data_IF_119806225891
#
_entry.id   IF_119806225891
#
_cell.length_a   1.000
_cell.length_b   1.000
_cell.length_c   1.000
_cell.angle_alpha   90.00
_cell.angle_beta   90.00
_cell.angle_gamma   90.00
#
_symmetry.space_group_name_H-M   'P 1'
#
loop_
_entity.id
_entity.type
_entity.pdbx_description
1 polymer ?
#
# COMPACT_ATOMS: atom_id res chain seq x y z
N UNK A 1 0.16 4.43 20.73
CA UNK A 1 0.73 2.68 20.72
C UNK A 1 0.96 2.61 19.20
N UNK A 2 1.90 2.14 19.25
CA UNK A 2 2.42 2.20 18.43
C UNK A 2 2.16 0.76 17.43
N UNK A 3 1.60 0.55 16.06
CA UNK A 3 1.17 -0.25 15.20
C UNK A 3 1.96 -1.44 14.93
N UNK A 4 1.83 -2.56 15.26
CA UNK A 4 3.05 -3.37 14.07
C UNK A 4 3.36 -3.21 12.92
N UNK A 5 2.60 -2.60 12.03
CA UNK A 5 3.04 -1.99 10.92
C UNK A 5 4.03 -0.44 11.13
N UNK A 6 3.98 0.30 12.04
CA UNK A 6 4.49 1.33 12.35
C UNK A 6 5.91 0.54 13.23
N UNK A 7 6.40 -0.76 13.66
CA UNK A 7 7.39 -1.50 14.11
C UNK A 7 8.40 -1.85 12.98
N UNK A 8 7.45 -2.00 11.71
CA UNK A 8 7.99 -2.64 10.61
C UNK A 8 8.59 -1.74 9.60
N UNK A 9 7.71 -0.34 9.92
CA UNK A 9 8.58 1.06 9.03
C UNK A 9 10.12 1.13 9.55
N UNK A 10 10.58 0.23 10.94
CA UNK A 10 11.67 0.06 10.83
C UNK A 10 12.21 -1.14 9.67
N UNK A 11 13.01 -0.94 8.68
CA UNK A 11 13.86 -1.14 7.61
C UNK A 11 15.05 -2.14 8.36
N UNK A 12 15.18 -1.90 9.29
CA UNK A 12 15.96 -2.53 10.30
C UNK A 12 15.60 -4.55 10.12
N UNK A 13 14.47 -4.61 10.63
CA UNK A 13 13.78 -6.42 10.15
C UNK A 13 14.36 -7.16 8.91
N UNK A 14 14.46 -6.05 7.72
CA UNK A 14 15.02 -7.09 6.78
C UNK A 14 16.43 -6.96 6.08
N UNK A 15 17.41 -5.89 6.70
CA UNK A 15 18.54 -5.61 6.68
C UNK A 15 20.06 -6.38 7.60
N UNK A 16 19.26 -7.20 8.22
CA UNK A 16 20.71 -7.46 9.48
C UNK A 16 21.01 -9.05 8.29
N UNK A 17 20.77 -9.42 7.67
CA UNK A 17 20.91 -10.55 6.92
C UNK A 17 22.55 -10.03 5.87
N UNK A 18 22.64 -8.73 5.08
CA UNK A 18 23.74 -8.88 4.29
C UNK A 18 24.78 -7.40 4.70
N UNK A 19 25.31 -7.65 4.66
CA UNK A 19 26.98 -6.59 5.18
C UNK A 19 26.94 -5.96 3.74
N UNK A 20 25.73 -4.94 2.64
CA UNK A 20 26.22 -3.86 2.05
C UNK A 20 25.08 -3.28 1.81
N UNK A 21 24.99 -1.92 2.96
CA UNK A 21 23.96 -1.49 3.02
C UNK A 21 23.73 -1.12 2.32
N UNK A 22 23.66 -0.50 0.63
CA UNK A 22 23.33 0.66 -0.50
C UNK A 22 22.90 -0.49 -1.39
N UNK A 23 23.82 -1.18 -2.08
CA UNK A 23 23.65 -1.97 -2.91
C UNK A 23 22.38 -2.68 -2.96
N UNK A 24 21.67 -3.27 -1.56
CA UNK A 24 21.06 -4.10 -1.38
C UNK A 24 19.45 -3.06 -1.13
N UNK A 25 19.37 -2.46 -0.85
CA UNK A 25 17.94 -1.39 -1.00
C UNK A 25 17.23 -0.92 -2.34
N UNK A 26 18.11 -0.94 -3.41
CA UNK A 26 17.95 -0.82 -4.54
C UNK A 26 17.72 -1.56 -5.36
N UNK A 27 17.82 -2.84 -5.04
CA UNK A 27 17.39 -3.71 -5.53
C UNK A 27 16.36 -4.45 -4.58
N UNK A 28 15.83 -4.54 -3.36
CA UNK A 28 14.95 -4.49 -2.55
C UNK A 28 13.77 -4.03 -3.24
N UNK A 29 13.84 -2.42 -3.50
CA UNK A 29 12.71 -1.84 -4.66
C UNK A 29 12.57 -2.37 -5.65
N UNK A 30 13.79 -2.68 -6.38
CA UNK A 30 13.25 -3.25 -7.68
C UNK A 30 12.44 -4.72 -7.56
N UNK A 31 12.78 -5.12 -6.90
CA UNK A 31 11.50 -6.41 -6.12
C UNK A 31 10.15 -5.62 -5.74
N UNK A 32 10.08 -4.83 -5.16
CA UNK A 32 8.87 -4.68 -4.88
C UNK A 32 7.99 -3.75 -6.19
N UNK A 33 9.00 -3.09 -6.78
CA UNK A 33 8.15 -2.36 -8.19
C UNK A 33 8.05 -3.60 -9.00
N UNK A 34 8.41 -4.81 -9.05
CA UNK A 34 8.18 -5.53 -9.63
C UNK A 34 6.65 -6.78 -9.36
N UNK A 35 6.51 -6.70 -7.87
CA UNK A 35 5.30 -7.03 -7.39
C UNK A 35 3.85 -5.91 -7.79
N UNK A 36 4.42 -4.87 -7.44
CA UNK A 36 3.63 -3.66 -7.62
C UNK A 36 2.84 -4.41 -9.03
N UNK A 37 3.83 -4.16 -10.10
CA UNK A 37 3.60 -4.19 -11.64
C UNK A 37 2.78 -5.50 -11.56
N UNK A 38 2.74 -6.75 -11.37
CA UNK A 38 2.16 -7.74 -11.33
C UNK A 38 1.20 -7.73 -10.63
N UNK A 39 0.77 -7.10 -9.28
CA UNK A 39 -0.38 -6.54 -9.32
C UNK A 39 -1.60 -5.91 -9.80
N UNK A 40 -1.11 -4.92 -10.25
CA UNK A 40 -1.46 -4.16 -11.54
C UNK A 40 -2.74 -5.04 -12.49
N UNK A 41 -1.38 -5.90 -12.99
CA UNK A 41 -1.93 -6.65 -14.19
C UNK A 41 -2.87 -7.40 -13.97
N UNK A 42 -2.43 -8.41 -12.37
CA UNK A 42 -3.51 -9.42 -12.45
C UNK A 42 -4.89 -9.05 -11.89
N UNK A 43 -5.02 -8.17 -11.26
CA UNK A 43 -6.00 -7.38 -10.85
C UNK A 43 -6.72 -6.78 -11.62
N UNK A 44 -5.74 -6.30 -12.31
CA UNK A 44 -6.47 -5.31 -13.82
C UNK A 44 -6.71 -4.07 -12.87
N UNK A 45 -6.33 -3.22 -12.30
CA UNK A 45 -6.58 -2.16 -11.12
C UNK A 45 -5.78 -1.30 -12.23
N UNK A 46 -5.71 0.18 -11.26
CA UNK A 46 -4.99 1.53 -12.04
C UNK A 46 -3.59 0.83 -11.18
N UNK A 47 -3.63 0.92 -9.96
CA UNK A 47 -2.54 0.91 -9.46
C UNK A 47 -2.68 -0.60 -8.13
N UNK A 48 -1.29 -0.36 -7.79
CA UNK A 48 -0.81 -1.36 -6.89
C UNK A 48 0.35 -0.93 -6.27
N UNK A 49 0.09 -0.96 -4.76
CA UNK A 49 1.67 -0.16 -3.87
C UNK A 49 1.40 -1.29 -2.86
N UNK A 50 2.46 -1.57 -2.79
CA UNK A 50 2.93 -2.18 -1.42
C UNK A 50 3.88 -1.55 -0.19
N UNK A 51 3.46 -1.04 1.02
CA UNK A 51 4.35 -0.60 1.91
C UNK A 51 5.14 -1.82 3.00
N UNK A 52 5.88 -1.32 3.62
CA UNK A 52 6.41 -1.66 4.59
C UNK A 52 6.79 -0.70 5.58
N UNK A 53 5.67 -0.58 6.45
CA UNK A 53 5.75 0.32 7.20
C UNK A 53 5.57 1.61 6.42
N UNK A 54 6.05 2.99 7.06
CA UNK A 54 5.43 4.41 6.10
C UNK A 54 6.03 4.43 4.82
N UNK A 55 4.95 4.58 3.91
CA UNK A 55 4.95 4.26 2.53
C UNK A 55 5.63 5.79 1.83
N UNK A 56 5.14 6.43 2.70
CA UNK A 56 5.81 8.04 2.08
C UNK A 56 7.31 8.08 2.04
N UNK A 57 7.79 7.66 3.32
CA UNK A 57 9.29 7.76 3.39
C UNK A 57 10.23 6.88 1.53
N UNK A 58 8.91 6.17 1.02
CA UNK A 58 9.95 5.35 -0.46
C UNK A 58 9.61 6.46 -1.40
N UNK A 59 8.72 7.76 -1.01
CA UNK A 59 8.60 8.49 -2.03
C UNK A 59 9.48 9.84 -1.59
N UNK A 60 10.53 10.37 -2.97
CA UNK A 60 10.69 11.58 -2.98
C UNK A 60 9.99 12.80 -2.43
N UNK A 61 9.78 13.48 -1.41
CA UNK A 61 9.02 14.41 -1.24
C UNK A 61 8.74 15.61 -2.17
N UNK A 62 9.71 15.67 -2.90
CA UNK A 62 10.01 16.63 -3.86
C UNK A 62 8.92 16.42 -5.43
N UNK A 63 8.09 15.38 -5.58
CA UNK A 63 7.24 15.07 -6.83
C UNK A 63 6.17 14.83 -6.26
N UNK A 64 5.29 15.96 -6.64
CA UNK A 64 3.95 15.91 -6.93
C UNK A 64 2.91 15.05 -7.74
N UNK A 65 3.57 13.90 -8.12
CA UNK A 65 3.46 12.48 -8.64
C UNK A 65 2.39 11.55 -7.92
N UNK A 66 1.55 11.00 -9.22
CA UNK A 66 -0.16 10.63 -8.79
C UNK A 66 0.03 9.22 -7.86
N UNK A 67 1.40 8.70 -8.20
CA UNK A 67 1.90 7.67 -6.80
C UNK A 67 1.58 8.27 -5.27
N UNK A 68 2.64 9.17 -5.37
CA UNK A 68 2.09 10.38 -3.83
C UNK A 68 0.80 10.47 -3.56
N UNK A 69 -0.23 11.20 -4.06
CA UNK A 69 -1.15 11.17 -3.74
C UNK A 69 -1.73 10.13 -3.69
N UNK A 70 -1.53 8.61 -3.99
CA UNK A 70 -2.20 7.72 -4.11
C UNK A 70 -1.78 6.79 -2.68
N UNK A 71 -0.26 6.80 -2.34
CA UNK A 71 0.34 6.69 -1.43
C UNK A 71 0.13 6.95 -0.02
N UNK A 72 -0.15 8.32 -0.02
CA UNK A 72 -0.61 9.48 1.32
C UNK A 72 -1.60 9.23 1.17
N UNK A 73 -3.12 8.40 0.47
CA UNK A 73 -4.27 7.77 0.92
C UNK A 73 -4.09 6.27 1.38
N UNK A 74 -3.22 5.62 0.96
CA UNK A 74 -2.77 4.31 1.45
C UNK A 74 -2.84 4.18 3.18
N UNK A 75 -1.93 5.45 3.18
CA UNK A 75 -1.46 5.96 4.74
C UNK A 75 -2.60 6.38 5.78
N UNK A 76 -3.34 6.82 5.09
CA UNK A 76 -4.75 7.55 6.03
C UNK A 76 -5.40 6.22 6.14
N UNK A 77 -5.41 5.34 5.49
CA UNK A 77 -5.97 4.10 5.68
C UNK A 77 -6.02 3.44 7.22
N UNK A 78 -7.11 2.87 7.87
CA UNK A 78 -6.87 2.10 8.77
C UNK A 78 -6.07 1.13 8.74
N UNK A 79 -5.30 0.76 9.73
CA UNK A 79 -4.61 -0.67 9.54
C UNK A 79 -5.30 -1.57 10.22
N UNK A 80 -5.18 -3.14 9.24
CA UNK A 80 -6.31 -4.19 9.12
C UNK A 80 -5.00 -5.24 9.63
N UNK A 81 -6.07 -5.83 10.55
CA UNK A 81 -5.82 -7.48 10.22
C UNK A 81 -6.19 -8.70 9.63
N UNK A 82 -7.05 -8.15 8.54
CA UNK A 82 -7.95 -9.11 7.70
C UNK A 82 -7.94 -8.36 6.32
N UNK A 83 -8.28 -9.21 5.88
CA UNK A 83 -8.23 -8.04 3.83
C UNK A 83 -9.33 -7.00 4.16
N UNK A 84 -9.71 -6.05 3.74
CA UNK A 84 -10.78 -5.36 3.57
C UNK A 84 -10.47 -4.41 2.01
N UNK A 85 -11.96 -5.09 1.64
CA UNK A 85 -12.14 -4.37 0.27
C UNK A 85 -13.20 -3.58 0.31
N UNK A 86 -12.86 -2.35 -0.37
CA UNK A 86 -13.65 -0.84 -0.26
C UNK A 86 -14.43 -0.86 -1.71
N UNK A 87 -15.33 -1.94 -2.17
CA UNK A 87 -16.20 -1.86 -3.62
C UNK A 87 -16.03 -0.73 -4.59
N UNK A 88 -16.76 0.61 -3.31
CA UNK A 88 -16.88 1.75 -3.81
C UNK A 88 -16.74 2.66 -2.30
N UNK A 89 -15.43 3.68 -2.15
CA UNK A 89 -15.22 4.73 -1.27
C UNK A 89 -16.12 6.04 -0.85
N UNK A 90 -17.49 5.89 -1.89
CA UNK A 90 -18.19 7.47 -1.78
C UNK A 90 -19.11 6.88 -0.67
N UNK A 91 -19.01 5.61 -0.73
CA UNK A 91 -20.19 4.73 0.35
C UNK A 91 -19.62 4.88 1.69
N UNK A 92 -18.84 5.02 1.59
CA UNK A 92 -17.58 4.79 2.98
C UNK A 92 -17.54 6.33 3.64
N UNK A 93 -18.32 6.25 4.50
CA UNK A 93 -18.24 7.46 5.72
C UNK A 93 -17.62 8.72 5.68
N UNK A 94 -16.19 7.12 6.16
CA UNK A 94 -14.92 7.67 7.08
C UNK A 94 -13.73 8.17 5.31
N UNK A 95 -14.42 7.40 4.16
CA UNK A 95 -13.10 8.03 3.35
C UNK A 95 -14.15 9.14 1.75
N UNK A 96 -15.24 9.14 2.20
CA UNK A 96 -16.56 9.51 1.11
C UNK A 96 -15.76 11.72 0.82
N UNK A 97 -15.37 11.82 1.96
CA UNK A 97 -14.54 13.13 2.38
C UNK A 97 -13.23 13.34 1.95
N UNK A 98 -13.14 12.50 2.01
CA UNK A 98 -11.19 12.68 1.84
C UNK A 98 -10.93 13.05 0.49
N UNK A 99 -9.73 14.00 0.37
CA UNK A 99 -9.15 14.86 -0.70
C UNK A 99 -9.19 14.18 -1.84
N UNK A 100 -8.57 12.55 -2.02
CA UNK A 100 -8.03 11.93 -3.22
C UNK A 100 -9.37 11.06 -3.58
N UNK A 101 -10.81 11.15 -2.75
CA UNK A 101 -11.83 10.49 -3.07
C UNK A 101 -12.86 11.57 -3.62
N UNK A 102 -13.26 12.14 -2.87
CA UNK A 102 -14.18 13.16 -3.38
C UNK A 102 -13.27 14.29 -4.59
N UNK A 103 -12.16 14.63 -4.58
CA UNK A 103 -11.41 15.62 -5.68
C UNK A 103 -10.41 14.53 -6.45
N UNK A 104 -9.35 14.91 -6.65
CA UNK A 104 -8.39 14.07 -7.97
C UNK A 104 -7.50 13.55 -6.84
N UNK A 105 -7.35 12.32 -7.35
CA UNK A 105 -7.51 11.94 -8.92
C UNK A 105 -8.99 11.24 -8.73
N UNK A 106 -9.95 11.07 -7.72
CA UNK A 106 -11.08 10.03 -7.36
C UNK A 106 -10.95 9.07 -7.30
N UNK A 107 -10.32 8.32 -6.13
CA UNK A 107 -10.21 7.03 -5.70
C UNK A 107 -11.29 6.09 -5.81
N UNK A 108 -11.66 5.70 -6.18
CA UNK A 108 -13.05 5.36 -5.83
C UNK A 108 -13.49 3.36 -5.02
N UNK A 109 -12.27 2.87 -5.67
CA UNK A 109 -11.90 1.64 -5.27
C UNK A 109 -10.32 1.74 -4.56
N UNK A 110 -10.56 0.43 -3.17
CA UNK A 110 -9.68 0.73 -2.50
C UNK A 110 -10.22 -1.06 -2.20
N UNK A 111 -8.81 -1.79 -2.17
CA UNK A 111 -8.43 -3.18 -1.58
C UNK A 111 -7.35 -3.45 -0.81
N UNK A 112 -7.37 -3.66 0.56
CA UNK A 112 -5.59 -3.73 1.61
C UNK A 112 -5.38 -4.87 2.00
N UNK A 113 -4.68 -5.87 1.86
CA UNK A 113 -4.01 -7.29 1.93
C UNK A 113 -3.06 -6.66 3.05
N UNK A 114 -3.28 -7.03 4.53
CA UNK A 114 -1.81 -7.24 4.94
C UNK A 114 -1.39 -8.43 5.08
N UNK A 115 0.25 -8.53 5.50
CA UNK A 115 1.11 -9.89 4.86
C UNK A 115 1.86 -9.41 6.47
N UNK A 116 1.94 -11.15 6.32
CA UNK A 116 2.49 -11.64 7.61
C UNK A 116 3.62 -12.34 7.34
N UNK A 117 4.48 -12.22 8.43
CA UNK A 117 5.96 -12.61 8.56
C UNK A 117 5.64 -14.50 9.13
N UNK A 118 6.41 -15.04 9.13
CA UNK A 118 6.46 -16.56 9.84
C UNK A 118 6.01 -16.44 11.16
N UNK A 119 6.41 -15.41 11.94
CA UNK A 119 5.43 -15.03 13.44
C UNK A 119 4.12 -14.45 13.40
N UNK A 120 3.94 -14.88 12.41
CA UNK A 120 2.21 -14.29 12.08
C UNK A 120 2.30 -12.72 12.81
N UNK A 121 3.89 -11.84 12.43
CA UNK A 121 3.46 -10.63 12.28
C UNK A 121 3.19 -9.62 11.77
N UNK A 122 2.87 -8.54 11.41
CA UNK A 122 2.07 -8.05 10.15
C UNK A 122 3.46 -7.14 9.69
N UNK A 123 3.68 -7.36 8.82
CA UNK A 123 5.16 -6.71 8.12
C UNK A 123 4.75 -5.76 7.06
N UNK A 124 3.99 -5.33 6.18
CA UNK A 124 3.27 -4.83 5.64
C UNK A 124 1.99 -4.91 4.82
N UNK A 125 1.60 -3.93 3.90
CA UNK A 125 0.50 -3.84 3.44
C UNK A 125 0.59 -4.00 1.75
N UNK A 126 -0.22 -4.57 1.26
CA UNK A 126 -0.70 -4.78 -0.39
C UNK A 126 -2.13 -3.68 -0.67
N UNK A 127 -2.11 -2.80 -1.37
CA UNK A 127 -3.00 -1.86 -1.81
C UNK A 127 -3.25 -2.16 -3.47
N UNK A 128 -5.03 -2.33 -3.65
CA UNK A 128 -5.08 -2.35 -5.01
C UNK A 128 -5.86 -1.10 -4.84
N UNK A 129 -6.11 -0.41 -5.84
CA UNK A 129 -6.42 0.97 -6.00
C UNK A 129 -7.13 0.95 -7.84
N UNK A 130 -8.21 1.62 -7.84
CA UNK A 130 -9.37 2.30 -8.67
C UNK A 130 -9.82 3.91 -8.76
N UNK A 131 -10.17 4.26 -9.86
CA UNK A 131 -11.11 5.26 -10.16
C UNK A 131 -12.01 4.96 -10.44
N UNK A 132 -12.44 3.29 -10.91
CA UNK A 132 -13.93 2.73 -10.98
C UNK A 132 -14.29 1.96 -9.74
N UNK A 133 -15.34 1.74 -9.60
CA UNK A 133 -15.94 0.67 -8.65
C UNK A 133 -15.15 -0.50 -9.02
N UNK A 134 -15.29 -1.60 -8.23
CA UNK A 134 -14.94 -2.91 -8.53
C UNK A 134 -15.50 -4.03 -7.70
N UNK A 135 -15.71 -4.77 -7.88
CA UNK A 135 -16.22 -6.02 -7.48
C UNK A 135 -15.19 -7.26 -7.30
N UNK A 136 -14.53 -7.09 -6.11
CA UNK A 136 -14.09 -8.52 -5.53
C UNK A 136 -14.50 -9.36 -4.72
N UNK A 137 -14.18 -10.45 -4.48
CA UNK A 137 -14.96 -11.38 -3.73
C UNK A 137 -13.36 -12.24 -3.65
N UNK A 138 -14.12 -13.02 -2.83
CA UNK A 138 -13.00 -13.95 -1.58
C UNK A 138 -11.91 -14.95 -2.98
N UNK A 139 -12.49 -14.91 -3.95
CA UNK A 139 -12.07 -15.81 -5.51
C UNK A 139 -10.71 -14.53 -6.13
N UNK A 140 -11.19 -13.81 -5.76
CA UNK A 140 -10.82 -12.64 -7.33
C UNK A 140 -9.10 -12.07 -7.27
#
# INVERSE_FOLDING_TARGET
MVTPLERASRMDLFLEGSGTGQVDASKYEAKIARFERLGTRLFGVANCIVSFGHLLERFDRSEQSMVVIEAAFCESLPFCEEIRVYNNLNFEEEFAHHPSVAGEPRIVFCAQHPVFDINNECVACIYLIDYAERDFDDES
#
